data_IF_497383381826
#
_entry.id   IF_497383381826
#
_cell.length_a   1.000
_cell.length_b   1.000
_cell.length_c   1.000
_cell.angle_alpha   90.00
_cell.angle_beta   90.00
_cell.angle_gamma   90.00
#
_symmetry.space_group_name_H-M   'P 1'
#
loop_
_entity.id
_entity.type
_entity.pdbx_description
1 polymer ?
#
# COMPACT_ATOMS: atom_id res chain seq x y z
N UNK A 1 -17.13 -9.64 -2.18
CA UNK A 1 -16.70 -10.46 -3.40
C UNK A 1 -17.21 -9.35 -4.42
N UNK A 2 -16.07 -8.74 -5.83
CA UNK A 2 -16.42 -7.81 -6.59
C UNK A 2 -16.38 -8.68 -7.72
N UNK A 3 -16.80 -7.81 -8.90
CA UNK A 3 -16.09 -8.49 -10.42
C UNK A 3 -14.61 -8.16 -10.86
N UNK A 4 -13.89 -7.66 -10.05
CA UNK A 4 -12.31 -7.89 -10.30
C UNK A 4 -11.63 -9.24 -10.43
N UNK A 5 -10.48 -9.39 -11.03
CA UNK A 5 -9.83 -10.45 -11.24
C UNK A 5 -8.41 -10.62 -10.30
N UNK A 6 -8.17 -9.44 -9.67
CA UNK A 6 -7.20 -9.25 -8.93
C UNK A 6 -7.55 -9.21 -7.62
N UNK A 7 -6.70 -9.79 -6.74
CA UNK A 7 -7.32 -9.40 -5.13
C UNK A 7 -7.26 -7.71 -4.62
N UNK A 8 -8.25 -7.57 -3.87
CA UNK A 8 -8.67 -6.30 -3.38
C UNK A 8 -7.88 -6.59 -1.53
N UNK A 9 -7.08 -7.13 -1.33
CA UNK A 9 -6.60 -7.57 -0.18
C UNK A 9 -5.28 -8.03 -0.18
N UNK A 10 -4.35 -7.55 -0.30
CA UNK A 10 -3.62 -8.74 -1.09
C UNK A 10 -1.77 -7.72 0.32
N UNK A 11 -0.75 -8.93 0.42
CA UNK A 11 0.44 -8.49 0.92
C UNK A 11 1.36 -8.69 -0.37
N UNK A 12 2.11 -8.10 -0.46
CA UNK A 12 3.22 -8.35 -1.76
C UNK A 12 4.54 -7.69 -0.85
N UNK A 13 5.36 -8.79 -1.31
CA UNK A 13 6.79 -8.15 -0.80
C UNK A 13 8.18 -8.23 -1.75
N UNK A 14 8.47 -7.13 -1.72
CA UNK A 14 9.64 -6.84 -3.16
C UNK A 14 11.14 -7.22 -2.68
N UNK A 15 11.10 -7.86 -2.86
CA UNK A 15 13.10 -8.24 -2.19
C UNK A 15 14.14 -7.54 -3.68
N UNK A 16 14.54 -6.18 -2.90
CA UNK A 16 15.58 -5.79 -3.87
C UNK A 16 16.90 -6.10 -3.68
N UNK A 17 17.26 -7.01 -2.57
CA UNK A 17 18.72 -7.88 -2.40
C UNK A 17 19.20 -6.92 -0.48
N UNK A 18 19.77 -5.95 -1.25
CA UNK A 18 20.22 -5.26 -0.22
C UNK A 18 18.39 -4.17 0.91
N UNK A 19 17.89 -4.09 0.01
CA UNK A 19 16.32 -3.83 0.68
C UNK A 19 15.02 -4.21 0.51
N UNK A 20 14.04 -3.77 0.68
CA UNK A 20 12.90 -4.79 0.93
C UNK A 20 12.10 -3.59 1.05
N UNK A 21 10.72 -4.02 0.23
CA UNK A 21 9.69 -3.48 0.33
C UNK A 21 8.34 -4.14 0.63
N UNK A 22 7.65 -4.02 1.71
CA UNK A 22 6.43 -4.70 1.70
C UNK A 22 5.22 -3.74 1.51
N UNK A 23 4.69 -4.06 0.89
CA UNK A 23 3.23 -3.61 -0.03
C UNK A 23 2.05 -4.17 0.53
N UNK A 24 0.76 -3.30 1.28
CA UNK A 24 -0.33 -3.96 2.05
C UNK A 24 -1.50 -3.32 1.17
N UNK A 25 -2.34 -4.55 0.74
CA UNK A 25 -3.59 -3.22 0.03
C UNK A 25 -4.42 -3.72 1.00
N UNK A 26 -5.62 -3.22 1.22
CA UNK A 26 -6.53 -3.51 2.12
C UNK A 26 -8.07 -2.45 1.23
N UNK A 27 -8.60 -3.28 0.08
CA UNK A 27 -9.59 -3.05 -0.21
C UNK A 27 -11.04 -3.72 0.32
N UNK A 28 -11.18 -4.14 1.58
CA UNK A 28 -11.97 -4.51 2.04
C UNK A 28 -12.41 -3.37 3.27
N UNK A 29 -13.78 -3.16 3.91
CA UNK A 29 -13.90 -2.53 5.26
C UNK A 29 -12.68 -2.67 6.29
N UNK A 30 -12.38 -1.29 6.53
CA UNK A 30 -11.46 -0.85 7.81
C UNK A 30 -11.94 -0.25 8.79
N UNK A 31 -13.30 0.27 8.85
CA UNK A 31 -14.03 1.16 9.55
C UNK A 31 -13.64 0.38 11.53
N UNK A 32 -13.85 -0.97 11.19
CA UNK A 32 -13.40 -1.70 12.56
C UNK A 32 -12.33 -2.15 12.71
N UNK A 33 -11.03 -1.74 11.90
CA UNK A 33 -9.64 -2.16 12.12
C UNK A 33 -9.42 -2.25 13.61
N UNK A 34 -9.09 -3.40 13.76
CA UNK A 34 -8.33 -3.31 15.37
C UNK A 34 -6.51 -3.06 15.51
N UNK A 35 -6.88 -2.36 14.16
CA UNK A 35 -5.09 -1.99 13.74
C UNK A 35 -5.01 -0.15 14.58
N UNK A 36 -4.34 -0.30 15.88
CA UNK A 36 -4.61 1.15 16.59
C UNK A 36 -3.92 2.10 16.21
N UNK A 37 -2.54 1.38 15.46
CA UNK A 37 -2.11 2.81 15.02
C UNK A 37 -2.29 3.48 13.42
N UNK A 38 -2.98 2.12 12.73
CA UNK A 38 -3.78 2.27 11.60
C UNK A 38 -4.67 3.95 11.76
N UNK A 39 -5.46 3.43 12.87
CA UNK A 39 -6.69 4.22 13.55
C UNK A 39 -6.14 5.51 14.06
N UNK A 40 -5.13 5.84 14.70
CA UNK A 40 -4.60 6.78 15.01
C UNK A 40 -4.21 7.40 13.78
N UNK A 41 -3.20 7.25 13.17
CA UNK A 41 -2.98 7.47 11.92
C UNK A 41 -4.28 8.15 11.08
N UNK A 42 -4.84 7.57 10.79
CA UNK A 42 -6.04 8.04 9.64
C UNK A 42 -7.65 8.71 10.57
N UNK A 43 -7.26 8.69 12.15
CA UNK A 43 -8.38 9.11 12.88
C UNK A 43 -9.49 9.32 12.63
N UNK A 44 -10.08 7.70 12.40
CA UNK A 44 -10.73 7.07 12.20
C UNK A 44 -12.11 7.82 11.64
N UNK A 45 -12.05 7.49 9.89
CA UNK A 45 -13.41 7.69 9.52
C UNK A 45 -14.59 6.57 8.42
N UNK A 46 -15.57 7.37 9.22
CA UNK A 46 -16.75 5.91 8.76
C UNK A 46 -16.39 5.79 6.82
N UNK A 47 -16.07 4.60 6.67
CA UNK A 47 -16.02 4.15 5.00
C UNK A 47 -14.49 3.93 5.07
N UNK A 48 -14.87 3.59 3.61
CA UNK A 48 -13.13 3.07 2.72
C UNK A 48 -12.59 4.39 2.80
N UNK A 49 -11.94 4.84 3.23
CA UNK A 49 -10.82 5.96 2.82
C UNK A 49 -9.35 5.49 1.92
N UNK A 50 -9.51 6.44 0.77
CA UNK A 50 -8.16 6.42 0.34
C UNK A 50 -7.26 7.14 0.82
N UNK A 51 -6.17 6.68 1.04
CA UNK A 51 -4.88 6.92 1.72
C UNK A 51 -3.59 5.75 2.06
N UNK A 52 -2.51 6.62 2.06
CA UNK A 52 -1.25 5.66 2.17
C UNK A 52 -0.56 6.06 3.24
N UNK A 53 -0.07 4.94 4.02
CA UNK A 53 1.01 5.11 4.81
C UNK A 53 2.15 4.75 4.57
N UNK A 54 3.50 5.28 4.42
CA UNK A 54 4.78 4.99 4.52
C UNK A 54 5.33 4.84 6.22
N UNK A 55 5.57 3.62 6.50
CA UNK A 55 6.62 2.84 7.60
C UNK A 55 7.71 3.49 7.10
N UNK A 56 8.65 4.18 8.18
CA UNK A 56 9.81 4.92 7.79
C UNK A 56 10.96 4.15 9.41
N UNK A 57 11.54 4.27 9.03
CA UNK A 57 12.88 3.79 10.25
C UNK A 57 12.56 5.07 11.72
N UNK A 58 12.22 6.11 11.01
CA UNK A 58 12.33 7.42 12.39
C UNK A 58 10.99 7.95 12.41
N UNK A 59 9.82 7.34 11.49
CA UNK A 59 8.24 7.96 11.86
C UNK A 59 7.74 7.45 10.80
N UNK A 60 6.77 8.05 10.59
CA UNK A 60 5.67 7.68 9.33
C UNK A 60 5.02 8.50 8.22
N UNK A 61 4.66 8.43 7.44
CA UNK A 61 4.50 9.63 6.04
C UNK A 61 2.97 9.28 5.93
N UNK A 62 2.14 10.12 6.37
CA UNK A 62 0.63 9.79 5.77
C UNK A 62 -0.06 10.46 5.18
N UNK A 63 -0.55 10.23 4.15
CA UNK A 63 -1.22 10.68 2.55
C UNK A 63 -2.25 10.71 3.16
N UNK A 64 -3.25 11.51 3.11
CA UNK A 64 -4.99 11.34 4.04
C UNK A 64 -5.71 11.95 3.07
N UNK A 65 -5.19 12.56 1.62
CA UNK A 65 -5.90 12.82 0.75
C UNK A 65 -4.57 13.37 -0.62
N UNK A 66 -5.78 13.28 -1.92
CA UNK A 66 -4.71 13.60 -3.28
C UNK A 66 -3.84 15.02 -2.97
N UNK A 67 -4.49 15.83 -1.98
CA UNK A 67 -3.60 17.20 -1.52
C UNK A 67 -3.04 17.35 -0.40
N UNK A 68 -2.86 16.27 0.98
CA UNK A 68 -2.67 16.83 1.90
C UNK A 68 -2.03 15.88 2.64
N UNK A 69 -0.43 15.61 3.26
CA UNK A 69 -0.12 14.70 3.37
C UNK A 69 0.55 15.18 4.75
N UNK A 70 1.08 14.36 5.84
CA UNK A 70 1.67 14.68 7.26
C UNK A 70 2.81 13.60 7.29
N UNK A 71 3.82 14.07 8.00
CA UNK A 71 5.20 13.02 8.67
C UNK A 71 4.91 13.41 10.20
N UNK A 72 4.64 12.25 10.79
CA UNK A 72 4.87 12.06 11.94
C UNK A 72 6.06 11.53 12.58
N UNK A 73 6.48 11.92 13.62
CA UNK A 73 7.73 11.01 14.65
C UNK A 73 7.20 9.53 15.09
N UNK A 74 8.50 8.93 15.48
CA UNK A 74 7.59 7.63 16.52
C UNK A 74 6.60 7.55 17.28
N UNK A 75 6.28 9.08 17.71
CA UNK A 75 5.55 9.59 18.71
C UNK A 75 4.67 9.84 18.84
N UNK A 76 3.89 10.36 17.21
CA UNK A 76 2.83 10.24 16.48
C UNK A 76 3.02 12.08 16.72
N UNK A 77 3.81 12.45 17.09
CA UNK A 77 3.67 14.01 16.89
C UNK A 77 4.05 14.63 15.79
N UNK A 78 3.46 15.73 14.95
CA UNK A 78 3.72 16.10 13.62
C UNK A 78 4.89 16.93 13.74
N UNK A 79 5.44 16.35 12.42
CA UNK A 79 6.82 17.07 12.35
C UNK A 79 6.76 17.98 11.44
N UNK A 80 5.93 17.27 10.14
CA UNK A 80 5.76 18.17 8.79
C UNK A 80 4.83 17.87 8.29
N UNK A 81 3.79 19.70 7.57
CA UNK A 81 2.77 19.21 7.22
C UNK A 81 2.37 19.47 5.39
N UNK A 82 2.22 19.14 4.84
CA UNK A 82 2.51 19.43 3.43
C UNK A 82 0.71 19.75 3.07
N UNK A 83 0.22 20.54 2.06
CA UNK A 83 -0.99 20.85 2.05
C UNK A 83 -0.65 21.45 0.35
N UNK A 84 -1.56 21.12 -0.33
CA UNK A 84 -1.86 21.41 -1.46
C UNK A 84 -1.76 20.52 -2.73
N UNK A 85 -2.01 20.74 -4.24
CA UNK A 85 -1.78 19.53 -5.08
C UNK A 85 -1.37 20.33 -5.87
N UNK A 86 -0.67 19.85 -7.00
CA UNK A 86 -0.12 20.38 -8.45
C UNK A 86 -1.39 20.23 -8.98
N UNK A 87 -1.51 21.67 -10.34
CA UNK A 87 -2.09 21.92 -11.60
C UNK A 87 -1.22 20.53 -12.47
N UNK A 88 -1.58 19.65 -12.46
CA UNK A 88 -1.26 17.77 -13.15
C UNK A 88 -1.86 18.56 -14.49
N UNK A 89 -2.78 18.95 -14.74
CA UNK A 89 -3.51 19.37 -16.18
C UNK A 89 -2.67 20.03 -16.60
N UNK A 90 -2.59 21.69 -16.48
CA UNK A 90 -1.63 22.62 -16.46
C UNK A 90 -0.28 22.22 -16.78
N UNK A 91 0.63 21.19 -15.88
CA UNK A 91 1.64 20.54 -16.61
C UNK A 91 1.85 20.19 -17.80
N UNK A 92 0.73 19.41 -17.92
CA UNK A 92 0.47 18.82 -19.31
C UNK A 92 0.71 18.96 -20.38
N UNK A 93 -0.33 20.57 -20.47
CA UNK A 93 -0.36 21.15 -21.27
C UNK A 93 0.98 22.36 -21.55
N UNK A 94 1.70 22.49 -21.01
CA UNK A 94 2.60 23.24 -20.77
C UNK A 94 3.33 22.38 -21.73
N UNK A 95 3.97 21.10 -21.29
CA UNK A 95 4.58 20.43 -22.15
C UNK A 95 4.71 20.28 -23.41
N UNK A 96 3.26 20.10 -23.19
CA UNK A 96 2.77 20.00 -25.20
C UNK A 96 2.66 21.31 -25.73
N UNK A 97 2.38 22.48 -25.45
CA UNK A 97 2.95 23.62 -25.43
C UNK A 97 4.63 24.10 -26.17
N UNK A 98 5.12 24.03 -25.32
CA UNK A 98 6.34 24.03 -25.34
C UNK A 98 7.23 22.61 -25.93
N UNK A 99 6.54 21.48 -26.64
CA UNK A 99 7.21 20.72 -26.93
C UNK A 99 8.58 20.03 -26.06
N UNK A 100 9.03 20.30 -24.77
CA UNK A 100 9.12 19.91 -23.82
C UNK A 100 8.95 18.68 -22.86
N UNK A 101 9.23 17.35 -23.38
CA UNK A 101 8.79 16.40 -21.74
C UNK A 101 9.05 16.40 -20.62
N UNK A 102 10.61 17.20 -20.34
CA UNK A 102 11.13 17.58 -19.35
C UNK A 102 10.49 17.99 -18.50
N UNK A 103 9.29 19.14 -18.73
CA UNK A 103 8.59 19.94 -17.69
C UNK A 103 7.53 19.28 -16.97
N UNK A 104 7.54 17.59 -17.44
CA UNK A 104 6.62 16.47 -16.82
C UNK A 104 6.98 16.45 -15.51
N UNK A 105 5.94 16.55 -14.44
CA UNK A 105 6.13 16.06 -13.05
C UNK A 105 6.08 14.44 -12.93
N UNK A 106 6.08 13.93 -13.94
CA UNK A 106 5.69 12.38 -14.15
C UNK A 106 5.42 11.97 -15.14
N UNK A 107 6.44 11.68 -16.02
CA UNK A 107 6.74 11.24 -17.73
C UNK A 107 5.68 9.89 -17.95
N UNK A 108 6.03 9.60 -18.81
CA UNK A 108 5.36 8.15 -19.39
C UNK A 108 6.49 6.47 -19.16
N UNK A 109 7.78 7.45 -18.13
CA UNK A 109 8.86 6.02 -17.98
C UNK A 109 8.16 5.97 -16.35
N UNK A 110 8.14 6.58 -15.66
CA UNK A 110 7.76 6.98 -14.55
C UNK A 110 6.78 6.01 -14.14
N UNK A 111 5.67 7.05 -14.94
CA UNK A 111 4.46 6.35 -14.79
C UNK A 111 4.34 4.29 -15.35
N UNK A 112 5.57 4.14 -16.15
CA UNK A 112 5.65 2.59 -16.39
C UNK A 112 6.34 2.41 -15.12
N UNK A 113 7.25 2.55 -14.93
CA UNK A 113 7.68 2.09 -13.66
C UNK A 113 7.19 1.91 -12.58
N UNK A 114 6.54 2.65 -11.92
CA UNK A 114 5.65 2.42 -10.92
C UNK A 114 4.11 1.71 -11.25
N UNK A 115 3.58 1.63 -12.44
CA UNK A 115 2.92 0.39 -12.69
C UNK A 115 3.47 -0.85 -13.06
N UNK A 116 4.64 -0.97 -13.27
CA UNK A 116 5.14 -2.08 -12.99
C UNK A 116 5.28 -2.79 -11.94
N UNK A 117 5.74 -2.17 -10.97
CA UNK A 117 5.63 -2.68 -9.07
C UNK A 117 4.34 -3.52 -9.11
N UNK A 118 3.51 -2.59 -9.24
CA UNK A 118 2.35 -3.13 -9.21
C UNK A 118 1.67 -4.54 -10.02
N UNK A 119 2.30 -4.21 -11.34
CA UNK A 119 1.71 -6.08 -11.73
C UNK A 119 2.76 -6.95 -11.47
N UNK A 120 3.97 -7.11 -10.64
CA UNK A 120 4.71 -7.87 -10.39
C UNK A 120 4.08 -8.57 -9.25
N UNK A 121 3.18 -7.57 -8.50
CA UNK A 121 2.81 -8.20 -7.55
C UNK A 121 1.26 -9.09 -7.65
N UNK A 122 0.20 -8.92 -9.27
CA UNK A 122 -0.40 -9.59 -9.40
C UNK A 122 -0.11 -10.43 -10.23
N UNK A 123 1.07 -10.59 -11.22
CA UNK A 123 2.09 -11.48 -11.73
C UNK A 123 2.17 -13.03 -10.15
N UNK A 124 2.77 -12.39 -9.45
CA UNK A 124 2.92 -13.03 -8.32
C UNK A 124 1.48 -13.87 -7.70
N UNK A 125 0.39 -13.15 -7.99
CA UNK A 125 -0.97 -13.35 -7.25
C UNK A 125 -1.41 -14.77 -8.18
N UNK A 126 -1.60 -14.23 -9.69
CA UNK A 126 -1.72 -15.53 -10.40
C UNK A 126 -1.18 -16.36 -10.64
N UNK A 127 0.11 -16.46 -10.37
CA UNK A 127 1.31 -17.71 -10.08
C UNK A 127 0.74 -18.83 -8.95
N UNK A 128 0.05 -17.52 -7.98
CA UNK A 128 -0.25 -18.66 -7.12
C UNK A 128 -1.26 -18.88 -6.91
N UNK A 129 -2.81 -18.80 -7.84
CA UNK A 129 -3.72 -18.64 -7.75
C UNK A 129 -4.06 -20.26 -7.63
N UNK A 130 -3.45 -21.23 -8.16
CA UNK A 130 -3.75 -22.75 -8.20
C UNK A 130 -2.84 -23.35 -7.07
N UNK A 131 -2.18 -22.35 -5.97
CA UNK A 131 -2.09 -23.06 -5.07
C UNK A 131 -2.42 -22.66 -3.40
N UNK A 132 -3.11 -22.92 -3.81
CA UNK A 132 -4.04 -22.42 -2.06
C UNK A 132 -3.08 -22.93 -1.11
N UNK A 133 -2.86 -22.45 0.06
CA UNK A 133 -2.16 -22.77 0.98
C UNK A 133 -2.88 -22.62 2.85
N UNK A 134 -3.07 -23.70 3.27
CA UNK A 134 -3.72 -22.67 4.47
C UNK A 134 -2.37 -21.94 5.29
N UNK A 135 -3.22 -21.22 6.06
CA UNK A 135 -2.37 -20.46 7.33
C UNK A 135 -1.48 -20.96 7.56
N UNK A 136 -1.42 -22.01 8.13
CA UNK A 136 -0.20 -22.80 8.94
C UNK A 136 1.05 -23.28 7.79
N UNK A 137 0.48 -23.41 6.71
CA UNK A 137 1.61 -23.50 6.07
C UNK A 137 2.27 -22.03 5.05
N UNK A 138 1.01 -21.09 5.22
CA UNK A 138 1.56 -19.63 5.06
C UNK A 138 2.71 -18.99 5.74
N UNK A 139 2.37 -19.41 7.05
CA UNK A 139 3.07 -19.11 8.43
C UNK A 139 4.40 -20.14 8.18
N UNK A 140 4.57 -20.82 7.40
CA UNK A 140 5.89 -21.98 7.93
C UNK A 140 6.88 -21.20 6.39
N UNK A 141 6.18 -20.87 5.48
CA UNK A 141 6.72 -20.14 4.33
C UNK A 141 7.19 -18.93 4.85
N UNK A 142 6.40 -17.93 4.57
CA UNK A 142 6.77 -16.33 5.75
C UNK A 142 8.16 -16.18 6.86
N UNK A 143 7.92 -17.27 7.62
CA UNK A 143 8.83 -17.26 8.61
C UNK A 143 10.23 -17.51 7.89
N UNK A 144 10.31 -17.93 6.91
CA UNK A 144 11.46 -18.30 5.91
C UNK A 144 11.92 -16.78 4.87
N UNK A 145 11.05 -16.11 4.91
CA UNK A 145 10.80 -14.55 3.92
C UNK A 145 11.90 -14.01 4.59
N UNK A 146 13.33 -13.08 3.98
CA UNK A 146 13.51 -12.26 4.52
C UNK A 146 13.01 -10.79 4.32
N UNK A 147 12.75 -10.15 5.21
CA UNK A 147 11.81 -8.85 5.16
C UNK A 147 12.40 -7.74 6.16
N UNK A 148 11.80 -6.55 5.93
CA UNK A 148 12.49 -5.87 6.85
C UNK A 148 11.05 -5.21 8.07
N UNK A 149 9.98 -6.15 7.95
CA UNK A 149 8.75 -5.84 8.26
C UNK A 149 8.62 -7.27 9.29
N UNK A 150 8.16 -7.56 10.11
CA UNK A 150 7.25 -8.85 10.65
C UNK A 150 6.57 -9.37 9.87
N UNK A 151 6.77 -10.57 9.07
CA UNK A 151 6.33 -11.07 8.07
C UNK A 151 4.79 -12.10 8.58
N UNK A 152 4.91 -12.32 10.26
CA UNK A 152 4.11 -12.84 10.66
C UNK A 152 2.86 -12.41 11.57
N UNK A 153 3.32 -10.95 12.43
CA UNK A 153 2.54 -10.29 12.59
C UNK A 153 1.83 -9.50 11.22
N UNK A 154 2.56 -9.26 9.82
CA UNK A 154 1.24 -9.07 8.84
C UNK A 154 0.62 -10.41 8.48
N UNK A 155 0.92 -11.54 8.63
CA UNK A 155 0.18 -12.12 8.22
C UNK A 155 -1.29 -12.19 8.75
N UNK A 156 -1.15 -12.58 10.47
CA UNK A 156 -1.99 -11.80 11.20
C UNK A 156 -2.78 -11.12 11.13
N UNK A 157 -2.58 -9.67 11.28
CA UNK A 157 -2.96 -8.90 10.51
C UNK A 157 -4.27 -9.30 9.69
N UNK A 158 -3.51 -9.55 8.72
CA UNK A 158 -4.76 -9.88 7.47
C UNK A 158 -5.53 -10.92 7.55
N UNK A 159 -5.19 -11.72 8.05
CA UNK A 159 -5.67 -12.98 8.58
C UNK A 159 -7.33 -12.47 9.12
N UNK A 160 -6.74 -11.98 10.06
CA UNK A 160 -8.26 -11.20 11.26
C UNK A 160 -8.77 -10.07 10.24
N UNK A 161 -8.51 -8.96 9.62
CA UNK A 161 -9.23 -8.74 8.35
C UNK A 161 -9.91 -9.13 7.49
N UNK A 162 -9.50 -10.12 7.13
CA UNK A 162 -10.32 -10.62 6.17
C UNK A 162 -11.45 -11.40 6.51
N UNK A 163 -11.09 -12.41 8.48
CA UNK A 163 -12.13 -12.85 8.87
C UNK A 163 -13.27 -12.11 9.37
N UNK A 164 -13.02 -10.71 9.75
CA UNK A 164 -13.67 -9.86 10.53
C UNK A 164 -14.69 -9.12 9.04
N UNK A 165 -14.06 -9.38 7.26
CA UNK A 165 -14.75 -8.77 6.40
C UNK A 165 -15.52 -10.47 5.91
N UNK A 166 -15.87 -11.16 6.59
CA UNK A 166 -16.46 -12.49 6.72
C UNK A 166 -16.03 -13.37 5.41
N UNK A 167 -14.86 -12.92 4.77
CA UNK A 167 -14.05 -14.24 4.08
C UNK A 167 -13.51 -15.26 4.97
N UNK A 168 -13.86 -16.65 4.62
CA UNK A 168 -13.96 -17.71 4.15
C UNK A 168 -12.15 -18.32 4.32
N UNK A 169 -11.60 -18.90 5.33
CA UNK A 169 -10.19 -19.12 5.07
C UNK A 169 -9.56 -20.29 5.24
N UNK A 170 -10.73 -21.42 5.51
CA UNK A 170 -10.78 -22.89 5.63
C UNK A 170 -10.99 -23.18 3.88
#
# INVERSE_FOLDING_TARGET
>A
VDAGDTANTEVSIYDYGDKCMVFETRGLDVTESDDEEINKLFKQVKGNKIGVIFYGTDGYLVQKSYTHCIVYDKSLNVVKEFNGGGDHFGNFLDACATRDATKLNSDAWEGHLSAGVSHLGNISYYLGEQNHVSIAEARRILSGVKSLDDNLATLERTVKHLQKNGVDLD
#
